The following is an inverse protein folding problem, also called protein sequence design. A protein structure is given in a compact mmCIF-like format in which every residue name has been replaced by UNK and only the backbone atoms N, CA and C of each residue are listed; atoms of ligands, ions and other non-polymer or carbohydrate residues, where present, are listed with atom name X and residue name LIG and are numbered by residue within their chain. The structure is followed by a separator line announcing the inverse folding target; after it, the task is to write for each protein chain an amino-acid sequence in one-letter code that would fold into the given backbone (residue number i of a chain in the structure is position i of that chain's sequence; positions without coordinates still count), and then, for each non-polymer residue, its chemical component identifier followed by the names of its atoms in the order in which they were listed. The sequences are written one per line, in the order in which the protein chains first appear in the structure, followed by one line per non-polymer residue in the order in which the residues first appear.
data_IF_167977050093
#
_entry.id   IF_167977050093
#
_cell.length_a   1.000
_cell.length_b   1.000
_cell.length_c   1.000
_cell.angle_alpha   90.00
_cell.angle_beta   90.00
_cell.angle_gamma   90.00
#
_symmetry.space_group_name_H-M   'P 1'
#
loop_
_entity.id
_entity.type
_entity.pdbx_description
1 polymer ?
#
# COMPACT_ATOMS: atom_id res chain seq x y z
N UNK A 1 8.72 0.89 9.33
CA UNK A 1 8.00 1.91 8.52
C UNK A 1 6.92 2.44 8.65
N UNK A 2 7.28 3.78 8.11
CA UNK A 2 6.91 5.15 8.22
C UNK A 2 5.38 4.63 7.89
N UNK A 3 4.49 5.74 8.59
CA UNK A 3 2.82 5.60 8.37
C UNK A 3 2.44 6.28 6.74
N UNK A 4 1.90 5.71 6.11
CA UNK A 4 1.09 6.23 4.93
C UNK A 4 0.18 6.58 5.37
N UNK A 5 0.46 8.54 5.07
CA UNK A 5 -0.32 8.95 5.47
C UNK A 5 -2.15 9.63 4.50
N UNK A 6 -3.38 8.74 4.99
CA UNK A 6 -4.43 8.85 4.06
C UNK A 6 -5.48 10.36 4.33
N UNK A 7 -4.66 11.01 4.74
CA UNK A 7 -5.19 12.40 5.12
C UNK A 7 -4.52 13.69 4.81
N UNK A 8 -3.89 13.56 4.45
CA UNK A 8 -2.93 15.30 3.92
C UNK A 8 -2.37 15.24 2.86
N UNK A 9 -2.43 16.35 2.20
CA UNK A 9 -1.61 16.94 1.52
C UNK A 9 -0.63 18.74 1.91
N UNK A 10 0.85 18.70 1.64
CA UNK A 10 1.17 19.36 2.28
C UNK A 10 1.93 18.95 3.71
N UNK A 11 3.48 19.33 3.39
CA UNK A 11 4.71 20.28 2.98
C UNK A 11 5.90 19.76 3.27
N UNK A 12 6.79 20.34 2.96
CA UNK A 12 8.35 20.08 2.15
C UNK A 12 9.72 20.11 3.33
N UNK A 13 10.75 19.84 2.74
CA UNK A 13 12.08 20.05 2.00
C UNK A 13 13.16 19.33 2.35
N UNK A 14 13.88 18.89 1.39
CA UNK A 14 15.71 18.73 1.74
C UNK A 14 16.46 17.59 1.97
N UNK A 15 17.53 17.14 1.68
CA UNK A 15 18.52 17.50 0.93
C UNK A 15 19.57 16.44 0.42
N UNK A 16 20.48 15.99 -0.46
CA UNK A 16 21.04 15.29 -1.49
C UNK A 16 22.55 14.40 -0.84
N UNK A 17 22.49 13.18 -1.41
CA UNK A 17 23.52 12.19 -1.39
C UNK A 17 23.60 11.20 -1.95
N UNK A 18 23.71 11.06 -3.41
CA UNK A 18 23.97 9.81 -4.35
C UNK A 18 24.54 8.27 -3.70
N UNK A 19 23.54 7.58 -3.16
CA UNK A 19 23.54 6.27 -2.74
C UNK A 19 22.86 4.98 -3.32
N UNK A 20 22.89 4.14 -3.76
CA UNK A 20 22.26 3.15 -3.95
C UNK A 20 21.06 2.45 -3.16
N UNK A 21 20.64 3.49 -2.34
CA UNK A 21 19.66 3.40 -1.17
C UNK A 21 18.86 4.20 -1.58
N UNK A 22 18.57 4.88 -2.69
CA UNK A 22 17.56 5.59 -3.29
C UNK A 22 16.62 4.76 -4.05
N UNK A 23 15.45 5.95 -4.25
CA UNK A 23 14.09 5.17 -5.34
C UNK A 23 15.01 5.50 -6.53
N UNK A 24 14.57 4.49 -7.70
CA UNK A 24 15.44 4.66 -9.35
C UNK A 24 14.44 5.99 -9.89
N UNK A 25 15.54 6.88 -10.58
CA UNK A 25 14.74 7.99 -10.92
C UNK A 25 13.99 7.83 -12.31
N UNK A 26 14.61 6.75 -13.10
CA UNK A 26 13.81 5.93 -14.38
C UNK A 26 12.24 5.72 -13.97
N UNK A 27 12.52 4.92 -12.73
CA UNK A 27 11.30 4.45 -12.61
C UNK A 27 9.92 5.54 -12.28
N UNK A 28 10.74 6.70 -11.58
CA UNK A 28 9.74 7.38 -11.09
C UNK A 28 9.43 8.62 -12.24
N UNK A 29 10.49 8.47 -13.28
CA UNK A 29 10.25 9.49 -14.58
C UNK A 29 9.19 8.35 -15.46
N UNK A 30 9.34 7.30 -15.15
CA UNK A 30 8.60 6.05 -16.05
C UNK A 30 7.13 6.78 -15.46
N UNK A 31 6.88 6.27 -14.39
CA UNK A 31 5.73 6.44 -13.81
C UNK A 31 5.05 8.22 -14.05
N UNK A 32 5.72 9.05 -13.78
CA UNK A 32 4.83 10.45 -14.22
C UNK A 32 5.01 10.51 -15.70
N UNK A 33 5.63 10.18 -16.66
CA UNK A 33 4.86 10.52 -17.75
C UNK A 33 3.80 9.36 -18.35
N UNK A 34 3.57 7.71 -17.83
CA UNK A 34 2.43 7.08 -17.38
C UNK A 34 1.24 7.61 -17.30
N UNK A 35 1.24 8.62 -16.06
CA UNK A 35 -0.22 9.20 -15.12
C UNK A 35 -0.23 10.42 -16.15
N UNK A 36 0.87 11.04 -16.49
CA UNK A 36 0.15 12.32 -17.58
C UNK A 36 -0.43 11.94 -19.21
N UNK A 37 -0.29 10.25 -19.14
CA UNK A 37 -1.37 9.83 -20.30
C UNK A 37 -2.84 9.60 -19.67
N UNK A 38 -2.94 9.76 -18.25
CA UNK A 38 -4.53 10.08 -17.83
C UNK A 38 -4.82 8.30 -18.16
N UNK A 39 -4.07 7.05 -16.95
CA UNK A 39 -5.00 5.56 -17.64
C UNK A 39 -6.17 5.85 -17.22
N UNK A 40 -6.83 4.94 -17.94
CA UNK A 40 -8.17 4.76 -17.13
C UNK A 40 -8.42 3.49 -16.40
N UNK A 41 -6.96 2.68 -15.82
CA UNK A 41 -6.79 2.29 -15.18
C UNK A 41 -5.69 1.99 -14.23
N UNK A 42 -5.45 2.10 -13.00
CA UNK A 42 -4.28 1.59 -12.33
C UNK A 42 -4.57 0.52 -10.94
N UNK A 43 -3.76 -0.31 -11.38
CA UNK A 43 -3.83 -1.24 -10.33
C UNK A 43 -2.33 -1.28 -9.49
N UNK A 44 -2.56 -1.28 -8.23
CA UNK A 44 -0.86 -0.90 -7.30
C UNK A 44 -1.20 -2.49 -6.85
N UNK A 45 0.55 -2.85 -6.58
CA UNK A 45 0.41 -3.85 -5.90
C UNK A 45 1.94 -3.84 -5.06
N UNK A 46 2.17 -4.72 -4.24
CA UNK A 46 3.41 -4.48 -3.12
C UNK A 46 3.96 -5.85 -3.14
N UNK A 47 5.82 -5.68 -3.10
CA UNK A 47 6.52 -6.64 -2.79
C UNK A 47 7.69 -6.74 -2.17
N UNK A 48 7.82 -7.73 -1.73
CA UNK A 48 9.52 -7.26 -0.36
C UNK A 48 10.51 -7.81 -1.57
N UNK A 49 11.44 -7.14 -1.67
CA UNK A 49 12.92 -8.07 -2.40
C UNK A 49 13.60 -8.76 -1.23
N UNK A 50 14.45 -9.48 -1.97
CA UNK A 50 15.41 -10.33 -1.16
C UNK A 50 16.01 -9.25 -0.46
N UNK A 51 16.25 -8.24 -0.55
CA UNK A 51 17.02 -7.56 -0.23
C UNK A 51 16.64 -6.92 1.09
N UNK A 52 15.07 -7.27 1.33
CA UNK A 52 14.11 -6.30 2.52
C UNK A 52 13.73 -4.77 2.26
N UNK A 53 13.65 -4.81 0.26
CA UNK A 53 13.29 -3.31 0.06
C UNK A 53 11.78 -3.21 0.10
N UNK A 54 11.04 -2.12 -0.05
CA UNK A 54 9.22 -2.47 -0.32
C UNK A 54 9.42 -1.99 -1.59
N UNK A 55 9.02 -3.05 -2.78
CA UNK A 55 8.76 -2.96 -4.31
C UNK A 55 7.53 -2.72 -4.63
N UNK A 56 7.22 -1.76 -5.19
CA UNK A 56 5.88 -1.05 -5.55
C UNK A 56 5.73 -1.76 -7.21
N UNK A 57 4.90 -1.98 -7.62
CA UNK A 57 4.38 -2.74 -8.70
C UNK A 57 3.11 -2.56 -9.21
N UNK A 58 3.37 -1.12 -10.73
CA UNK A 58 2.46 -0.34 -10.84
C UNK A 58 1.58 -0.97 -11.88
N UNK A 59 0.53 -1.40 -12.22
CA UNK A 59 0.38 -1.34 -13.61
C UNK A 59 -1.02 -0.56 -14.17
N UNK A 60 -0.77 0.26 -15.39
CA UNK A 60 -2.08 1.03 -16.02
C UNK A 60 -2.39 0.75 -17.27
N UNK A 61 -3.58 1.06 -17.59
CA UNK A 61 -4.24 0.13 -18.39
C UNK A 61 -4.48 1.79 -18.92
N UNK A 62 -4.60 2.33 -20.66
CA UNK A 62 -5.11 3.37 -21.23
C UNK A 62 -6.44 2.94 -22.04
N UNK A 63 -7.12 3.79 -22.72
CA UNK A 63 -8.45 3.60 -23.55
C UNK A 63 -8.03 3.40 -24.92
N UNK A 64 -6.76 3.25 -24.82
CA UNK A 64 -6.53 1.97 -26.28
C UNK A 64 -6.40 0.96 -25.74
N UNK A 65 -6.09 0.38 -24.52
CA UNK A 65 -6.10 -1.20 -24.44
C UNK A 65 -5.04 -1.61 -24.10
N UNK A 66 -3.94 -0.04 -24.15
CA UNK A 66 -2.59 -0.59 -24.25
C UNK A 66 -2.09 -0.74 -22.51
N UNK A 67 -1.17 -2.10 -22.17
CA UNK A 67 -1.12 -2.25 -21.13
C UNK A 67 0.28 -1.87 -20.33
N UNK A 68 0.93 -0.97 -19.31
CA UNK A 68 2.00 -1.31 -19.07
C UNK A 68 2.05 -1.31 -17.87
N UNK A 69 3.44 -2.02 -16.95
CA UNK A 69 3.81 -2.55 -16.07
C UNK A 69 5.22 -1.38 -15.83
N UNK A 70 5.04 -0.90 -14.51
CA UNK A 70 6.29 -0.40 -14.05
C UNK A 70 6.37 -1.15 -12.37
N UNK A 71 7.82 -1.16 -12.26
CA UNK A 71 8.29 -2.16 -11.06
C UNK A 71 9.52 -1.26 -10.51
N UNK A 72 9.72 -0.82 -9.24
CA UNK A 72 10.71 -0.05 -8.48
C UNK A 72 10.29 -0.14 -6.99
N UNK A 73 11.26 0.17 -6.16
CA UNK A 73 11.72 0.10 -4.76
C UNK A 73 10.98 1.92 -4.64
N UNK A 74 10.26 2.02 -3.67
CA UNK A 74 9.63 2.88 -2.98
C UNK A 74 9.46 3.19 -1.82
N UNK A 75 9.05 4.30 -1.37
CA UNK A 75 8.89 4.69 -0.13
C UNK A 75 7.33 5.27 0.17
N UNK A 76 6.83 5.66 1.46
CA UNK A 76 5.56 5.82 1.82
C UNK A 76 4.95 6.80 0.74
N UNK A 77 5.57 7.79 0.73
CA UNK A 77 5.64 9.11 -0.04
C UNK A 77 5.32 8.66 -1.52
N UNK A 78 5.92 8.31 -1.93
CA UNK A 78 5.69 7.56 -3.14
C UNK A 78 4.77 6.87 -3.55
N UNK A 79 4.32 5.99 -2.57
CA UNK A 79 2.92 5.47 -2.60
C UNK A 79 1.56 6.10 -2.82
N UNK A 80 2.04 7.15 -1.67
CA UNK A 80 1.14 7.99 -1.28
C UNK A 80 0.96 9.16 -2.77
N UNK A 81 1.66 9.39 -3.41
CA UNK A 81 2.04 10.29 -4.51
C UNK A 81 0.95 9.51 -5.78
N UNK A 82 1.31 8.18 -5.88
CA UNK A 82 0.87 7.15 -6.63
C UNK A 82 -1.21 7.17 -6.58
N UNK A 83 -1.27 7.13 -4.96
CA UNK A 83 -2.76 7.02 -5.00
C UNK A 83 -3.31 8.11 -5.20
N UNK A 84 -2.62 10.30 -5.70
CA UNK A 84 -3.44 10.84 -5.86
C UNK A 84 -3.12 10.88 -7.51
N UNK A 85 -2.18 10.16 -7.61
CA UNK A 85 -2.27 9.84 -8.94
C UNK A 85 -3.35 9.08 -9.62
N UNK A 86 -3.84 8.27 -9.35
CA UNK A 86 -5.24 7.47 -9.14
C UNK A 86 -6.55 8.04 -9.17
N UNK A 87 -6.52 9.19 -8.53
CA UNK A 87 -7.65 9.76 -8.17
C UNK A 87 -7.42 11.36 -9.48
N UNK A 88 -6.33 11.49 -10.55
CA UNK A 88 -5.98 11.94 -11.25
C UNK A 88 -5.36 13.46 -10.59
N UNK A 89 -5.00 13.52 -9.78
CA UNK A 89 -4.40 14.47 -8.76
C UNK A 89 -2.94 13.96 -8.84
N UNK A 90 -1.87 14.61 -9.87
CA UNK A 90 -0.69 14.10 -10.53
C UNK A 90 0.26 15.08 -9.87
N UNK A 91 -0.24 16.22 -9.50
CA UNK A 91 0.82 17.28 -8.78
C UNK A 91 2.08 16.43 -8.00
N UNK A 92 1.39 16.18 -6.84
CA UNK A 92 2.76 15.56 -5.68
C UNK A 92 3.61 14.32 -6.38
N UNK A 93 2.82 13.63 -7.66
CA UNK A 93 3.67 12.63 -8.45
C UNK A 93 4.99 12.99 -9.26
N UNK A 94 4.39 14.40 -9.74
CA UNK A 94 5.19 15.11 -10.38
C UNK A 94 6.24 15.98 -9.91
N UNK A 95 5.71 16.31 -9.03
CA UNK A 95 6.84 17.22 -8.08
C UNK A 95 7.90 15.75 -7.17
N UNK A 96 7.45 14.78 -7.00
CA UNK A 96 8.71 13.76 -6.29
C UNK A 96 9.73 13.83 -6.93
N UNK A 97 10.89 13.68 -6.10
CA UNK A 97 11.96 13.75 -6.65
C UNK A 97 12.80 12.48 -6.31
N UNK A 98 12.62 11.26 -7.17
CA UNK A 98 13.47 10.19 -6.07
C UNK A 98 14.62 10.06 -5.33
N UNK A 99 15.58 11.34 -6.11
CA UNK A 99 16.96 11.10 -5.57
C UNK A 99 17.22 11.92 -4.10
N UNK A 100 15.49 12.61 -3.67
CA UNK A 100 15.72 13.12 -2.09
C UNK A 100 15.06 11.78 -1.26
N UNK A 101 14.89 10.27 -1.82
CA UNK A 101 14.03 9.68 -1.23
C UNK A 101 14.79 8.29 -0.99
N UNK A 102 15.15 8.03 0.53
CA UNK A 102 15.69 6.83 0.55
C UNK A 102 14.70 5.46 0.67
N UNK A 103 15.07 4.26 0.21
CA UNK A 103 14.22 3.11 0.56
C UNK A 103 14.62 1.82 1.93
N UNK A 104 13.86 1.75 2.56
CA UNK A 104 13.72 1.76 4.06
C UNK A 104 14.09 0.05 3.27
N UNK A 105 14.97 -0.70 4.31
CA UNK A 105 15.83 -1.84 4.43
C UNK A 105 15.40 -2.29 5.44
N UNK A 106 14.74 -3.62 5.45
CA UNK A 106 14.28 -4.02 6.63
C UNK A 106 15.19 -4.58 7.38
N UNK A 107 15.40 -5.16 8.61
CA UNK A 107 15.88 -5.71 9.52
C UNK A 107 15.54 -7.20 9.53
N UNK A 108 16.18 -8.16 9.81
CA UNK A 108 15.95 -9.51 9.88
C UNK A 108 14.47 -9.44 10.26
N UNK A 109 13.53 -10.36 9.74
CA UNK A 109 12.42 -10.83 10.25
C UNK A 109 11.14 -9.78 10.16
N UNK A 110 11.52 -8.36 9.75
CA UNK A 110 10.29 -7.62 9.37
C UNK A 110 9.59 -7.91 7.99
N UNK A 111 8.37 -8.16 7.71
CA UNK A 111 7.79 -7.89 6.61
C UNK A 111 6.96 -6.29 6.15
N UNK A 112 8.02 -5.70 5.52
CA UNK A 112 6.83 -4.69 5.40
C UNK A 112 5.53 -4.32 4.33
N UNK A 113 5.33 -5.45 3.97
CA UNK A 113 4.12 -5.94 3.00
C UNK A 113 2.90 -5.95 3.64
N UNK A 114 3.07 -6.65 5.53
CA UNK A 114 2.27 -7.31 5.84
C UNK A 114 2.15 -5.38 7.12
N UNK A 115 3.09 -4.88 7.24
CA UNK A 115 2.76 -3.80 8.00
C UNK A 115 2.45 -2.33 7.06
N UNK A 116 2.26 -2.46 6.00
CA UNK A 116 1.71 -1.57 5.28
C UNK A 116 0.09 -2.10 5.23
N UNK A 117 -0.46 -3.88 4.53
CA UNK A 117 -1.65 -4.18 4.85
C UNK A 117 -2.09 -3.80 6.08
N UNK A 118 -1.64 -3.51 7.37
CA UNK A 118 -1.96 -3.62 8.50
C UNK A 118 -2.67 -2.22 8.63
N UNK A 119 -1.95 -0.73 8.11
CA UNK A 119 -2.40 0.44 7.66
C UNK A 119 -3.30 0.52 6.85
N UNK A 120 -3.38 -0.31 5.43
CA UNK A 120 -4.54 -0.35 4.34
C UNK A 120 -5.84 -0.92 5.04
N UNK A 121 -5.91 -2.40 5.79
CA UNK A 121 -7.26 -2.55 6.52
C UNK A 121 -8.06 -1.83 7.39
N UNK A 122 -7.20 -0.63 7.86
CA UNK A 122 -7.34 0.27 9.28
C UNK A 122 -7.84 1.06 8.67
N UNK A 123 -7.53 1.30 7.23
CA UNK A 123 -7.86 2.92 6.49
C UNK A 123 -9.59 2.98 6.09
N UNK A 124 -10.20 4.17 5.73
CA UNK A 124 -11.44 4.45 5.63
C UNK A 124 -11.70 3.98 4.36
N UNK A 125 -10.81 3.48 3.50
CA UNK A 125 -11.09 2.67 2.28
C UNK A 125 -11.63 1.23 1.85
N UNK A 126 -12.90 1.24 1.27
CA UNK A 126 -13.52 -0.24 0.78
C UNK A 126 -12.85 -0.58 0.51
N UNK A 127 -12.25 -1.89 1.58
CA UNK A 127 -11.56 -3.23 1.16
C UNK A 127 -12.79 -4.38 0.29
N UNK A 128 -12.47 -5.20 -0.36
CA UNK A 128 -13.20 -6.28 -0.74
C UNK A 128 -12.32 -7.53 -0.54
N UNK A 129 -12.61 -8.44 -0.11
CA UNK A 129 -11.94 -9.69 -0.35
C UNK A 129 -12.42 -10.13 -1.49
N UNK A 130 -10.67 -10.86 -2.63
CA UNK A 130 -10.73 -11.32 -3.38
C UNK A 130 -10.61 -12.62 -3.21
N UNK A 131 -10.34 -13.53 -4.44
CA UNK A 131 -10.49 -15.13 -4.62
C UNK A 131 -8.64 -15.23 -3.96
N UNK A 132 -8.62 -15.78 -2.95
CA UNK A 132 -7.14 -16.57 -2.74
C UNK A 132 -6.77 -16.86 -3.76
N UNK A 133 -5.27 -16.62 -3.61
CA UNK A 133 -4.38 -16.82 -5.04
C UNK A 133 -3.55 -18.80 -4.03
N UNK A 134 -2.79 -19.08 -5.02
CA UNK A 134 -2.53 -20.55 -4.03
C UNK A 134 -1.18 -20.69 -5.45
N UNK A 135 0.07 -20.88 -4.79
CA UNK A 135 1.78 -20.49 -4.99
C UNK A 135 1.66 -22.54 -5.92
N UNK A 136 2.56 -22.17 -6.48
CA UNK A 136 2.93 -23.78 -7.14
C UNK A 136 3.51 -24.80 -6.62
N UNK A 137 3.60 -24.26 -5.02
CA UNK A 137 4.05 -25.00 -4.09
C UNK A 137 3.05 -25.40 -2.81
N UNK A 138 1.66 -25.15 -3.65
CA UNK A 138 -0.08 -25.40 -2.67
C UNK A 138 -0.23 -24.39 -1.75
N UNK A 139 1.10 -23.13 -1.30
CA UNK A 139 0.73 -22.77 -0.05
C UNK A 139 -0.42 -21.16 -0.79
N UNK A 140 -1.45 -21.05 0.38
CA UNK A 140 -2.61 -20.69 0.20
C UNK A 140 -2.27 -18.57 0.69
N UNK A 141 -3.12 -18.04 -0.40
CA UNK A 141 -2.45 -16.37 -0.22
C UNK A 141 -4.06 -16.01 -0.23
N UNK A 142 -4.15 -14.60 1.39
CA UNK A 142 -5.49 -14.20 0.95
C UNK A 142 -5.60 -12.80 0.73
N UNK A 143 -5.78 -12.72 -0.37
CA UNK A 143 -5.84 -11.77 -1.30
C UNK A 143 -7.27 -10.51 -0.69
N UNK A 144 -6.97 -9.21 -0.89
CA UNK A 144 -7.97 -8.12 -0.74
C UNK A 144 -7.13 -7.08 -1.68
N UNK A 145 -8.53 -6.57 -1.63
CA UNK A 145 -8.46 -5.44 -2.58
C UNK A 145 -9.17 -3.95 -1.94
N UNK A 146 -8.38 -2.72 -2.30
CA UNK A 146 -8.77 -1.75 -1.43
C UNK A 146 -8.91 -0.82 -2.63
N UNK A 147 -9.84 0.31 -2.57
CA UNK A 147 -10.46 0.84 -3.99
C UNK A 147 -10.55 2.84 -3.06
N UNK A 148 -9.31 2.97 -3.67
CA UNK A 148 -9.66 4.21 -3.79
C UNK A 148 -10.15 4.91 -4.38
N UNK A 149 -10.47 4.88 -6.00
CA UNK A 149 -11.09 5.60 -6.68
C UNK A 149 -11.74 4.52 -7.82
N UNK A 150 -12.94 4.69 -8.27
CA UNK A 150 -13.77 3.99 -9.07
C UNK A 150 -12.63 2.79 -10.55
N UNK A 151 -11.31 3.68 -10.59
CA UNK A 151 -10.44 2.95 -11.38
C UNK A 151 -9.40 2.53 -10.81
N UNK A 152 -8.95 3.14 -9.88
CA UNK A 152 -8.02 2.92 -9.05
C UNK A 152 -7.51 1.94 -7.58
N UNK A 153 -7.06 0.76 -7.58
CA UNK A 153 -7.38 -0.30 -6.91
C UNK A 153 -5.72 -0.70 -6.44
N UNK A 154 -5.67 -0.87 -4.66
CA UNK A 154 -4.57 -1.39 -4.30
C UNK A 154 -5.32 -2.89 -4.18
N UNK A 155 -3.94 -4.25 -4.46
CA UNK A 155 -3.99 -5.54 -3.93
C UNK A 155 -2.64 -5.69 -3.37
N UNK A 156 -3.30 -6.63 -2.33
CA UNK A 156 -2.40 -7.45 -1.20
C UNK A 156 -2.77 -8.48 -1.44
N UNK A 157 -1.41 -9.58 -1.48
CA UNK A 157 -1.99 -11.16 -1.66
C UNK A 157 -0.57 -11.26 -0.40
N UNK A 158 -1.18 -11.70 0.70
CA UNK A 158 -0.58 -12.30 1.65
C UNK A 158 -0.56 -13.88 2.43
N UNK A 159 0.18 -14.38 2.62
CA UNK A 159 0.35 -15.63 3.11
C UNK A 159 -0.71 -15.86 4.05
N UNK A 160 -1.48 -16.67 4.48
CA UNK A 160 -2.41 -17.34 4.98
C UNK A 160 -1.84 -17.44 5.96
N UNK A 161 -1.38 -16.89 7.13
CA UNK A 161 -0.86 -16.74 8.38
C UNK A 161 -2.14 -16.36 9.51
N UNK A 162 -1.81 -16.87 10.64
CA UNK A 162 -3.20 -16.63 11.92
C UNK A 162 -3.69 -15.02 11.58
N UNK A 163 -2.40 -14.18 11.42
CA UNK A 163 -2.27 -12.67 12.05
C UNK A 163 -3.10 -11.93 10.74
N UNK A 164 -2.96 -12.87 9.17
CA UNK A 164 -3.95 -12.60 8.55
C UNK A 164 -4.78 -12.39 8.20
N UNK A 165 -5.09 -13.61 8.93
CA UNK A 165 -6.77 -14.38 9.10
C UNK A 165 -7.14 -13.51 9.93
N UNK A 166 -6.61 -13.02 11.25
CA UNK A 166 -7.38 -12.93 12.28
C UNK A 166 -7.82 -11.31 11.70
N UNK A 167 -6.46 -10.19 11.21
CA UNK A 167 -6.64 -8.81 10.32
C UNK A 167 -7.94 -9.01 9.65
N UNK A 168 -8.07 -9.58 8.79
CA UNK A 168 -9.38 -9.77 7.88
C UNK A 168 -10.42 -10.14 8.75
N UNK A 169 -10.39 -11.15 9.41
CA UNK A 169 -11.70 -11.18 10.46
C UNK A 169 -11.83 -9.67 10.81
N UNK A 170 -11.26 -9.10 11.69
CA UNK A 170 -11.28 -8.20 12.52
C UNK A 170 -12.04 -7.45 11.67
N UNK A 171 -11.55 -6.40 10.82
CA UNK A 171 -11.95 -5.92 9.62
C UNK A 171 -13.88 -6.40 9.01
N UNK A 172 -14.19 -7.54 9.41
CA UNK A 172 -15.44 -8.04 8.74
C UNK A 172 -15.88 -8.00 9.41
N UNK A 173 -15.78 -7.60 10.73
CA UNK A 173 -16.93 -7.74 11.69
C UNK A 173 -17.78 -6.84 11.49
N UNK A 174 -18.97 -6.70 11.46
CA UNK A 174 -20.14 -6.09 11.60
C UNK A 174 -19.51 -4.70 12.90
N UNK A 175 -20.63 -3.64 12.64
CA UNK A 175 -20.41 -2.30 13.46
C UNK A 175 -20.73 -2.60 14.59
N UNK A 176 -22.24 -3.41 15.16
CA UNK A 176 -23.06 -4.18 16.08
C UNK A 176 -22.02 -4.75 17.25
N UNK A 177 -21.12 -5.48 16.60
CA UNK A 177 -20.11 -6.41 17.10
C UNK A 177 -18.96 -5.72 17.99
N UNK A 178 -18.69 -4.54 17.00
CA UNK A 178 -17.46 -3.82 17.88
C UNK A 178 -17.85 -2.82 19.05
N UNK A 179 -19.55 -2.31 18.52
CA UNK A 179 -19.99 -1.64 19.42
C UNK A 179 -19.97 -2.49 20.91
N UNK A 180 -20.65 -3.87 20.73
CA UNK A 180 -20.99 -4.81 21.85
C UNK A 180 -19.45 -4.60 22.81
N UNK A 181 -18.39 -5.12 21.69
CA UNK A 181 -16.87 -5.61 22.21
C UNK A 181 -16.12 -4.15 23.00
N UNK A 182 -16.37 -3.09 22.68
CA UNK A 182 -16.09 -1.80 22.85
C UNK A 182 -17.17 -1.15 24.39
N UNK A 183 -18.09 -1.60 24.71
CA UNK A 183 -19.35 -1.81 26.02
C UNK A 183 -18.64 -2.68 27.48
N UNK A 184 -18.24 -3.78 26.18
CA UNK A 184 -17.62 -4.66 27.68
C UNK A 184 -16.48 -4.51 28.10
N UNK A 185 -15.53 -3.63 27.27
CA UNK A 185 -14.00 -3.08 27.54
C UNK A 185 -13.95 -2.03 28.56
N UNK A 186 -15.24 -1.03 28.21
CA UNK A 186 -15.49 0.13 29.13
C UNK A 186 -16.16 -0.49 30.80
N UNK A 187 -16.96 -1.65 30.83
CA UNK A 187 -17.57 -2.52 31.73
C UNK A 187 -16.82 -3.42 32.26
N UNK A 188 -15.94 -3.19 32.47
CA UNK A 188 -14.30 -4.05 33.45
C UNK A 188 -13.27 -2.65 34.41
N UNK A 189 -14.42 -2.26 35.26
CA UNK A 189 -14.11 -1.47 36.41
C UNK A 189 -13.49 -2.63 37.02
N UNK A 190 -11.72 -2.53 37.25
CA UNK A 190 -10.81 -2.99 38.48
C UNK A 190 -11.38 -3.70 39.67
N UNK A 191 -11.19 -5.21 39.58
CA UNK A 191 -11.17 -5.64 40.62
C UNK A 191 -10.41 -6.53 41.13
N UNK A 192 -9.37 -5.56 41.99
CA UNK A 192 -8.60 -5.76 43.37
C UNK A 192 -8.79 -4.51 43.96
N UNK A 193 -9.09 -4.91 45.33
CA UNK A 193 -8.56 -4.33 46.58
C UNK A 193 -8.58 -5.85 47.46
#
# INVERSE_FOLDING_TARGET
MKKINFNILSENASTNVVNNTKVSAEFVQALKEAFLMFPTKTDMRFKQSNSGQLIISVTVTYWTGTVQHFEGAGDTELISAIHKGMAKIINDLSAYKAEEHEVEVTKDGENLVLELFKQYIKSPMRGYIETDWYSNKGERYRCMRFTNTFNGYIKFCLKATDEVNELISEACKPEWMKEEEAKQETTEPNKVA
#
